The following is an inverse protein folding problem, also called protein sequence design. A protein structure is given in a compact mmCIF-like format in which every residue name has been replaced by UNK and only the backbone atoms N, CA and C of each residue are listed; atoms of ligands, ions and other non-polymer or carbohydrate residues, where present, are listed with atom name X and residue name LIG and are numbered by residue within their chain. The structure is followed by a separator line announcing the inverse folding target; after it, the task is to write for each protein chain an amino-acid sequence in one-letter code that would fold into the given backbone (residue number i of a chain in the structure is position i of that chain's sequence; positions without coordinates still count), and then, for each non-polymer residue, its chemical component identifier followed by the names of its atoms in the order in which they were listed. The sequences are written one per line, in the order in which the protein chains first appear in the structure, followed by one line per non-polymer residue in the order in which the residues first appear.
data_IF_735109096907
#
_entry.id   IF_735109096907
#
_cell.length_a   1.000
_cell.length_b   1.000
_cell.length_c   1.000
_cell.angle_alpha   90.00
_cell.angle_beta   90.00
_cell.angle_gamma   90.00
#
_symmetry.space_group_name_H-M   'P 1'
#
loop_
_entity.id
_entity.type
_entity.pdbx_description
1 polymer ?
#
# COMPACT_ATOMS: atom_id res chain seq x y z
N UNK A 1 18.32 -2.35 0.71
CA UNK A 1 17.78 -1.35 1.04
C UNK A 1 18.19 -0.38 1.60
N UNK A 2 18.34 0.74 0.31
CA UNK A 2 18.80 1.89 0.22
C UNK A 2 18.76 3.25 1.77
N UNK A 3 17.09 3.19 2.20
CA UNK A 3 17.19 3.66 2.99
C UNK A 3 17.12 3.02 4.45
N UNK A 4 17.50 2.10 5.10
CA UNK A 4 17.77 1.57 5.52
C UNK A 4 18.64 2.12 6.93
N UNK A 5 20.15 2.77 5.91
CA UNK A 5 21.06 3.92 6.12
C UNK A 5 20.37 5.33 6.41
N UNK A 6 19.52 5.70 6.28
CA UNK A 6 18.72 6.77 6.27
C UNK A 6 17.88 6.93 7.59
N UNK A 7 17.56 5.70 7.82
CA UNK A 7 16.52 5.53 8.68
C UNK A 7 17.12 5.15 10.05
N UNK A 8 18.71 5.44 10.16
CA UNK A 8 19.16 4.50 11.22
C UNK A 8 18.90 4.71 12.61
N UNK A 9 17.88 5.89 12.71
CA UNK A 9 17.47 6.00 14.00
C UNK A 9 16.03 5.59 14.50
N UNK A 10 15.63 4.65 13.20
CA UNK A 10 14.28 4.14 13.43
C UNK A 10 14.31 2.81 12.52
N UNK A 11 15.03 1.78 12.99
CA UNK A 11 15.59 0.57 12.18
C UNK A 11 14.22 -0.08 11.71
N UNK A 12 14.60 -1.27 10.73
CA UNK A 12 13.29 -1.97 10.81
C UNK A 12 13.10 -2.69 11.42
N UNK A 13 11.85 -3.62 11.69
CA UNK A 13 11.96 -4.85 12.93
C UNK A 13 12.21 -5.90 12.56
N UNK A 14 12.72 -6.30 11.41
CA UNK A 14 13.12 -7.51 10.54
C UNK A 14 13.90 -7.19 9.38
N UNK A 15 14.62 -8.16 8.96
CA UNK A 15 15.67 -8.20 8.05
C UNK A 15 14.58 -9.51 7.12
N UNK A 16 13.54 -10.17 7.51
CA UNK A 16 12.66 -11.13 6.96
C UNK A 16 12.18 -10.26 5.84
N UNK A 17 11.98 -10.85 4.25
CA UNK A 17 11.30 -9.71 3.47
C UNK A 17 10.03 -9.44 3.71
N UNK A 18 8.85 -10.17 4.30
CA UNK A 18 7.90 -10.06 4.68
C UNK A 18 7.14 -9.14 5.71
N UNK A 19 8.38 -8.85 6.64
CA UNK A 19 8.57 -8.27 7.78
C UNK A 19 9.44 -7.37 7.54
N UNK A 20 9.77 -6.56 6.65
CA UNK A 20 10.08 -5.37 6.41
C UNK A 20 9.34 -4.06 6.29
N UNK A 21 8.78 -3.85 7.34
CA UNK A 21 7.80 -2.33 6.71
C UNK A 21 8.18 -1.85 8.06
N UNK A 22 8.23 -0.48 7.71
CA UNK A 22 8.62 0.71 8.34
C UNK A 22 7.63 2.15 8.49
N UNK A 23 6.78 2.49 9.24
CA UNK A 23 6.17 3.46 9.23
C UNK A 23 6.98 4.85 9.78
N UNK A 24 7.90 5.03 8.84
CA UNK A 24 8.70 6.58 9.11
C UNK A 24 8.94 7.23 8.05
N UNK A 25 8.85 8.77 7.49
CA UNK A 25 9.31 9.31 6.62
C UNK A 25 10.61 9.11 5.87
N UNK A 26 11.77 8.40 6.51
CA UNK A 26 12.70 7.86 5.61
C UNK A 26 12.57 7.05 5.25
N UNK A 27 11.78 6.01 5.16
CA UNK A 27 11.32 4.43 4.95
C UNK A 27 11.03 4.22 3.66
N UNK A 28 11.88 5.36 2.87
CA UNK A 28 10.68 5.63 0.71
C UNK A 28 10.42 4.56 -0.14
N UNK A 29 11.62 3.15 0.83
CA UNK A 29 11.34 2.07 0.09
C UNK A 29 10.44 0.88 0.38
N UNK A 30 9.80 1.57 1.70
CA UNK A 30 8.37 0.99 2.09
C UNK A 30 7.45 1.66 2.63
N UNK A 31 7.44 2.57 2.14
CA UNK A 31 6.27 3.88 2.94
C UNK A 31 6.15 4.96 1.91
N UNK A 32 7.15 4.92 0.72
CA UNK A 32 6.72 5.83 -0.37
C UNK A 32 5.12 5.40 -1.34
N UNK A 33 4.32 6.58 -1.81
CA UNK A 33 3.28 6.55 -2.46
C UNK A 33 3.55 7.10 -3.83
N UNK A 34 3.24 6.28 -4.73
CA UNK A 34 3.45 6.48 -6.53
C UNK A 34 2.27 6.12 -7.24
N UNK A 35 1.85 6.59 -8.36
CA UNK A 35 0.97 6.55 -8.97
C UNK A 35 0.55 4.79 -9.41
N UNK A 36 1.40 4.58 -9.63
CA UNK A 36 1.50 3.13 -10.59
C UNK A 36 1.60 1.95 -9.33
N UNK A 37 1.66 2.45 -8.23
CA UNK A 37 1.24 1.13 -7.19
C UNK A 37 -0.57 1.56 -6.93
N UNK A 38 -1.00 2.84 -7.03
CA UNK A 38 -2.75 3.11 -6.27
C UNK A 38 -3.13 2.46 -7.74
N UNK A 39 -2.67 3.01 -9.64
CA UNK A 39 -3.38 2.45 -10.44
C UNK A 39 -3.77 0.61 -10.50
N UNK A 40 -3.13 -0.42 -9.96
CA UNK A 40 -3.06 -1.39 -10.03
C UNK A 40 -3.79 -2.07 -9.10
N UNK A 41 -4.05 -1.37 -7.88
CA UNK A 41 -4.83 -1.32 -6.32
C UNK A 41 -6.37 -1.29 -6.92
N UNK A 42 -6.69 0.24 -7.74
CA UNK A 42 -7.63 0.74 -8.22
C UNK A 42 -8.09 -0.29 -9.14
N UNK A 43 -7.64 -1.02 -10.19
CA UNK A 43 -7.92 -1.65 -10.96
C UNK A 43 -8.60 -3.20 -10.85
N UNK A 44 -8.09 -3.62 -9.59
CA UNK A 44 -8.67 -4.89 -9.03
C UNK A 44 -9.78 -4.44 -8.00
N UNK A 45 -9.51 -4.01 -7.18
CA UNK A 45 -11.03 -3.18 -6.40
C UNK A 45 -11.74 -2.91 -7.19
N UNK A 46 -11.99 -2.02 -8.32
CA UNK A 46 -13.17 -2.14 -9.08
C UNK A 46 -13.72 -3.56 -9.91
N UNK A 47 -12.97 -4.24 -10.40
CA UNK A 47 -12.88 -5.79 -10.48
C UNK A 47 -13.86 -6.34 -9.11
N UNK A 48 -12.98 -6.41 -8.66
CA UNK A 48 -13.80 -7.61 -6.96
C UNK A 48 -15.46 -6.27 -6.98
N UNK A 49 -15.22 -5.10 -7.04
CA UNK A 49 -16.41 -4.24 -6.70
C UNK A 49 -17.24 -5.09 -7.59
N UNK A 50 -17.27 -5.05 -9.14
CA UNK A 50 -18.13 -5.51 -9.93
C UNK A 50 -18.60 -7.39 -10.07
N UNK A 51 -17.54 -7.48 -9.48
CA UNK A 51 -17.90 -9.04 -9.56
C UNK A 51 -18.24 -9.71 -7.93
N UNK A 52 -18.20 -8.97 -7.04
CA UNK A 52 -19.04 -8.97 -5.58
C UNK A 52 -19.65 -8.20 -4.84
N UNK A 53 -19.31 -7.16 -5.22
CA UNK A 53 -20.54 -5.74 -5.56
C UNK A 53 -22.34 -6.36 -5.88
N UNK A 54 -22.13 -7.13 -6.19
CA UNK A 54 -24.27 -6.96 -6.29
C UNK A 54 -24.75 -6.38 -5.62
N UNK A 55 -25.87 -5.34 -6.13
CA UNK A 55 -26.45 -4.67 -5.62
C UNK A 55 -25.98 -2.91 -5.35
N UNK A 56 -25.96 -2.18 -6.18
CA UNK A 56 -26.65 -0.79 -6.22
C UNK A 56 -28.05 -0.35 -5.57
N UNK A 57 -27.63 0.17 -4.15
CA UNK A 57 -28.90 0.54 -3.89
C UNK A 57 -29.74 1.73 -4.91
N UNK A 58 -31.00 1.26 -4.83
CA UNK A 58 -31.52 2.13 -5.68
C UNK A 58 -31.29 3.56 -5.50
N UNK A 59 -31.07 4.53 -6.62
CA UNK A 59 -30.81 5.97 -6.50
C UNK A 59 -31.95 6.62 -5.36
N UNK A 60 -31.91 7.39 -4.47
CA UNK A 60 -32.82 7.69 -3.34
C UNK A 60 -33.03 8.67 -4.16
N UNK A 61 -34.48 9.22 -4.62
CA UNK A 61 -34.94 10.38 -5.09
C UNK A 61 -35.16 11.39 -4.67
#
# INVERSE_FOLDING_TARGET
QQDAEDCAQSPYPSPLPALSYLDHVCSYASNEVAINWNAPLVYVAAALQASLGGQRPPAAE
#
